data_IF_868594311828
#
_entry.id   IF_868594311828
#
_cell.length_a   1.000
_cell.length_b   1.000
_cell.length_c   1.000
_cell.angle_alpha   90.00
_cell.angle_beta   90.00
_cell.angle_gamma   90.00
#
_symmetry.space_group_name_H-M   'P 1'
#
loop_
_entity.id
_entity.type
_entity.pdbx_description
1 polymer ?
#
# COMPACT_ATOMS: atom_id res chain seq x y z
N UNK A 1 -3.99 -28.01 -0.88
CA UNK A 1 -3.74 -26.76 -1.70
C UNK A 1 -4.96 -25.56 -1.46
N UNK A 2 -6.06 -26.02 -2.04
CA UNK A 2 -7.66 -25.36 -1.88
C UNK A 2 -7.68 -24.94 -0.35
N UNK A 3 -7.81 -25.45 0.51
CA UNK A 3 -8.13 -25.21 1.52
C UNK A 3 -7.17 -24.28 2.54
N UNK A 4 -5.58 -24.12 2.30
CA UNK A 4 -4.93 -23.35 2.69
C UNK A 4 -4.89 -21.71 1.88
N UNK A 5 -5.44 -21.50 0.98
CA UNK A 5 -5.50 -20.46 -0.44
C UNK A 5 -7.14 -19.61 0.23
N UNK A 6 -7.69 -20.97 0.55
CA UNK A 6 -9.46 -20.48 0.83
C UNK A 6 -9.26 -19.88 2.56
N UNK A 7 -8.10 -20.18 3.08
CA UNK A 7 -8.39 -19.62 4.65
C UNK A 7 -7.72 -18.63 4.83
N UNK A 8 -6.61 -18.38 3.76
CA UNK A 8 -5.28 -17.13 3.65
C UNK A 8 -6.46 -16.12 3.21
N UNK A 9 -7.11 -16.43 1.98
CA UNK A 9 -8.09 -15.51 1.68
C UNK A 9 -9.49 -14.99 2.81
N UNK A 10 -10.04 -15.64 3.20
CA UNK A 10 -10.98 -15.53 4.59
C UNK A 10 -10.28 -14.53 5.34
N UNK A 11 -9.06 -15.03 6.08
CA UNK A 11 -8.37 -14.60 7.38
C UNK A 11 -8.24 -12.78 6.33
N UNK A 12 -8.14 -12.56 4.92
CA UNK A 12 -7.34 -11.18 4.15
C UNK A 12 -8.79 -10.87 3.99
N UNK A 13 -10.13 -11.39 3.94
CA UNK A 13 -11.38 -10.45 4.04
C UNK A 13 -12.16 -10.38 5.40
N UNK A 14 -11.52 -10.86 6.31
CA UNK A 14 -12.20 -10.13 7.70
C UNK A 14 -11.16 -8.97 7.98
N UNK A 15 -9.96 -8.70 7.73
CA UNK A 15 -9.30 -7.77 7.72
C UNK A 15 -9.61 -6.66 7.16
N UNK A 16 -10.11 -7.09 5.69
CA UNK A 16 -10.18 -6.11 4.50
C UNK A 16 -11.67 -5.38 5.10
N UNK A 17 -12.78 -6.19 5.39
CA UNK A 17 -14.15 -5.96 6.14
C UNK A 17 -13.93 -5.12 7.47
N UNK A 18 -12.82 -5.51 8.26
CA UNK A 18 -13.24 -4.66 9.64
C UNK A 18 -12.01 -3.05 9.53
N UNK A 19 -11.31 -2.65 8.52
CA UNK A 19 -10.56 -1.98 8.16
C UNK A 19 -11.76 -1.55 7.87
N UNK A 20 -12.68 -1.34 6.30
CA UNK A 20 -13.26 -0.34 5.82
C UNK A 20 -14.65 -0.44 6.60
N UNK A 21 -15.34 -1.01 7.19
CA UNK A 21 -16.60 -1.34 8.38
C UNK A 21 -16.18 0.56 9.17
N UNK A 22 -15.07 0.14 9.52
CA UNK A 22 -13.87 1.13 10.85
C UNK A 22 -14.27 2.45 9.54
N UNK A 23 -13.33 2.65 8.83
CA UNK A 23 -13.27 3.67 8.01
C UNK A 23 -14.80 4.41 7.79
N UNK A 24 -15.80 3.82 7.28
CA UNK A 24 -17.03 3.86 6.98
C UNK A 24 -17.53 4.69 8.39
N UNK A 25 -17.28 3.91 9.63
CA UNK A 25 -17.93 4.91 10.70
C UNK A 25 -17.22 5.70 11.04
N UNK A 26 -15.76 6.52 10.52
CA UNK A 26 -15.12 7.55 10.83
C UNK A 26 -15.34 8.77 9.86
N UNK A 27 -15.78 8.32 8.69
CA UNK A 27 -16.05 9.48 7.57
C UNK A 27 -17.77 9.60 7.86
N UNK A 28 -18.59 8.50 8.31
CA UNK A 28 -19.46 9.14 8.64
C UNK A 28 -20.88 9.67 7.14
N UNK A 29 -19.85 9.57 5.83
CA UNK A 29 -20.64 9.53 4.91
C UNK A 29 -20.14 8.73 3.75
N UNK A 30 -20.35 8.15 2.72
CA UNK A 30 -19.92 7.77 1.62
C UNK A 30 -20.19 8.50 0.56
N UNK A 31 -19.53 9.12 -0.03
CA UNK A 31 -19.62 9.61 -1.34
C UNK A 31 -18.75 8.53 -2.68
N UNK A 32 -19.33 8.27 -3.51
CA UNK A 32 -18.85 7.39 -4.59
C UNK A 32 -17.51 8.19 -5.27
N UNK A 33 -17.04 9.54 -4.94
CA UNK A 33 -15.79 10.05 -5.07
C UNK A 33 -14.59 10.16 -3.63
N UNK A 34 -15.22 9.08 -2.71
CA UNK A 34 -14.28 8.82 -1.88
C UNK A 34 -13.39 7.73 -1.87
N UNK A 35 -14.09 6.76 -3.37
CA UNK A 35 -13.75 5.40 -3.75
C UNK A 35 -13.36 5.30 -5.12
N UNK A 36 -12.44 6.87 -5.26
CA UNK A 36 -11.98 6.48 -6.73
C UNK A 36 -10.96 6.06 -7.32
N UNK A 37 -10.67 5.81 -8.45
CA UNK A 37 -9.72 4.78 -9.37
C UNK A 37 -8.75 5.28 -8.72
N UNK A 38 -8.19 6.74 -8.50
CA UNK A 38 -7.16 6.93 -7.78
C UNK A 38 -6.83 6.49 -6.66
N UNK A 39 -7.73 5.89 -5.75
CA UNK A 39 -7.57 5.74 -4.34
C UNK A 39 -6.88 4.10 -4.49
N UNK A 40 -7.71 3.12 -6.02
CA UNK A 40 -6.70 1.99 -5.84
C UNK A 40 -5.71 2.28 -7.22
N UNK A 41 -5.23 3.00 -7.15
CA UNK A 41 -4.02 3.12 -7.39
C UNK A 41 -2.71 3.47 -6.61
N UNK A 42 -3.41 4.47 -5.57
CA UNK A 42 -2.77 4.71 -4.36
C UNK A 42 -2.66 3.71 -3.85
N UNK A 43 -3.46 2.64 -3.17
CA UNK A 43 -3.33 1.21 -2.40
C UNK A 43 -2.22 0.57 -3.10
N UNK A 44 -2.26 0.31 -4.63
CA UNK A 44 -1.14 -0.37 -5.07
C UNK A 44 0.26 -0.02 -5.39
N UNK A 45 0.33 1.27 -5.42
CA UNK A 45 1.46 2.09 -5.17
C UNK A 45 2.14 1.72 -3.90
N UNK A 46 1.46 1.85 -2.77
CA UNK A 46 2.12 1.03 -1.34
C UNK A 46 2.39 -0.19 -1.04
N UNK A 47 1.66 -0.96 -1.74
CA UNK A 47 2.14 -2.39 -1.78
C UNK A 47 3.87 -2.42 -2.74
N UNK A 48 3.66 -2.13 -4.24
CA UNK A 48 4.93 -1.80 -5.04
C UNK A 48 5.66 -1.04 -4.26
N UNK A 49 5.48 -0.22 -4.11
CA UNK A 49 6.74 0.59 -2.78
C UNK A 49 7.44 -0.39 -1.97
N UNK A 50 6.87 -0.57 -1.13
CA UNK A 50 6.73 -1.87 0.08
C UNK A 50 7.42 -3.03 -0.57
N UNK A 51 7.02 -3.64 -1.58
CA UNK A 51 7.56 -4.98 -2.31
C UNK A 51 6.77 -6.12 -1.92
N UNK A 52 5.82 -6.54 -3.54
CA UNK A 52 4.96 -7.27 -3.68
C UNK A 52 5.23 -8.93 -2.81
N UNK A 53 6.26 -9.14 -2.82
CA UNK A 53 6.78 -10.65 -2.34
C UNK A 53 7.27 -10.57 -0.76
N UNK A 54 6.90 -9.48 0.39
CA UNK A 54 7.23 -9.44 1.13
C UNK A 54 5.84 -8.67 2.29
N UNK A 55 5.30 -9.49 3.40
CA UNK A 55 4.35 -8.79 4.13
C UNK A 55 5.17 -7.74 4.85
N UNK A 56 6.31 -7.80 5.65
CA UNK A 56 6.41 -7.08 6.04
C UNK A 56 7.10 -6.00 5.54
N UNK A 57 7.74 -5.80 4.13
CA UNK A 57 7.81 -5.00 3.40
C UNK A 57 6.99 -3.87 3.32
N UNK A 58 5.74 -4.26 2.60
CA UNK A 58 4.23 -3.72 2.20
C UNK A 58 4.15 -3.27 3.75
N UNK A 59 4.16 -3.41 4.47
CA UNK A 59 3.61 -2.58 5.67
C UNK A 59 4.72 -2.01 5.80
N UNK A 60 5.70 -1.09 5.73
CA UNK A 60 7.17 -0.11 5.94
C UNK A 60 6.54 0.64 4.72
N UNK A 61 6.27 -0.14 3.54
CA UNK A 61 5.94 1.26 2.21
C UNK A 61 4.99 1.60 2.23
N UNK A 62 4.21 1.31 3.03
CA UNK A 62 2.47 1.67 3.37
C UNK A 62 2.88 2.60 4.39
N UNK A 63 3.23 2.51 5.48
CA UNK A 63 3.82 3.73 6.37
C UNK A 63 4.32 4.59 5.77
N UNK A 64 5.39 4.63 5.13
CA UNK A 64 6.47 6.06 4.14
C UNK A 64 5.67 6.71 3.46
N UNK A 65 4.11 5.54 2.27
CA UNK A 65 3.81 6.94 1.46
C UNK A 65 2.06 7.42 2.26
N UNK A 66 2.09 6.84 3.42
CA UNK A 66 0.95 7.24 4.14
C UNK A 66 2.00 8.75 4.79
N UNK A 67 2.68 8.30 5.60
CA UNK A 67 3.47 9.89 6.14
C UNK A 67 3.49 10.98 4.78
N UNK A 68 4.40 10.57 3.76
CA UNK A 68 4.36 11.28 2.81
C UNK A 68 3.12 12.11 2.49
N UNK A 69 2.30 10.97 2.20
CA UNK A 69 0.60 11.98 1.34
C UNK A 69 0.03 12.66 2.96
N UNK A 70 0.52 12.61 4.29
CA UNK A 70 -0.59 13.43 5.21
C UNK A 70 0.90 14.50 5.16
N UNK A 71 1.94 14.83 4.87
CA UNK A 71 3.01 16.17 4.56
C UNK A 71 2.38 16.67 3.50
N UNK A 72 1.79 15.78 2.60
CA UNK A 72 1.56 16.61 0.99
C UNK A 72 -0.10 17.09 0.96
N UNK A 73 -0.84 17.13 2.27
CA UNK A 73 -2.51 16.72 1.82
C UNK A 73 -2.86 18.51 2.16
N UNK A 74 -1.82 19.15 1.90
CA UNK A 74 -2.15 21.12 1.21
C UNK A 74 -2.13 21.08 -0.28
N UNK A 75 -1.83 20.07 -1.33
CA UNK A 75 -1.87 19.82 -2.23
C UNK A 75 -2.59 19.04 -3.12
N UNK A 76 -3.45 18.92 -3.11
CA UNK A 76 -4.58 18.13 -3.71
C UNK A 76 -4.68 17.89 -5.04
N UNK A 77 -4.49 18.92 -5.72
CA UNK A 77 -4.37 18.74 -7.12
C UNK A 77 -3.19 17.98 -7.77
N UNK A 78 -2.42 17.76 -7.14
CA UNK A 78 -0.90 17.24 -7.33
C UNK A 78 -0.53 16.15 -6.90
N UNK A 79 -1.51 15.67 -5.82
CA UNK A 79 -1.64 14.12 -5.58
C UNK A 79 -1.48 12.86 -6.70
N UNK A 80 -2.45 12.91 -7.64
CA UNK A 80 -2.30 11.71 -8.51
C UNK A 80 -0.71 11.87 -9.39
N UNK A 81 -0.26 13.38 -9.67
CA UNK A 81 0.91 12.98 -10.40
C UNK A 81 1.64 12.46 -9.53
N UNK A 82 1.87 12.94 -8.28
CA UNK A 82 3.40 12.52 -7.42
C UNK A 82 3.01 11.25 -6.72
N UNK A 83 1.35 10.26 -7.15
CA UNK A 83 1.97 8.85 -6.66
C UNK A 83 2.01 8.60 -7.78
N UNK A 84 1.51 8.78 -8.97
CA UNK A 84 2.00 8.21 -10.76
C UNK A 84 3.50 8.24 -10.59
N UNK A 85 4.15 9.24 -10.19
CA UNK A 85 5.31 9.41 -10.75
C UNK A 85 6.24 8.50 -9.51
N UNK A 86 5.91 8.37 -8.52
CA UNK A 86 6.58 7.13 -6.99
C UNK A 86 6.28 5.98 -7.86
N UNK A 87 5.34 5.65 -7.85
CA UNK A 87 4.86 4.58 -8.90
C UNK A 87 5.73 4.06 -9.74
N UNK A 88 6.07 4.60 -10.68
CA UNK A 88 6.76 4.21 -11.73
C UNK A 88 8.44 4.92 -11.59
N UNK A 89 8.50 5.73 -10.59
CA UNK A 89 9.83 5.55 -10.41
C UNK A 89 10.63 4.14 -9.36
N UNK A 90 9.15 3.80 -8.42
CA UNK A 90 9.81 3.00 -7.55
C UNK A 90 9.58 1.55 -8.24
N UNK A 91 9.30 1.31 -9.50
CA UNK A 91 9.18 0.37 -10.39
C UNK A 91 10.62 0.40 -10.98
N UNK A 92 10.96 1.82 -11.41
CA UNK A 92 12.15 1.56 -12.70
C UNK A 92 13.14 1.34 -11.89
N UNK A 93 13.52 1.91 -9.96
CA UNK A 93 14.45 1.49 -9.63
C UNK A 93 14.38 0.57 -8.38
N UNK A 94 13.70 -0.45 -8.35
CA UNK A 94 13.52 -0.78 -7.21
C UNK A 94 12.36 -2.00 -7.56
N UNK A 95 12.72 -2.66 -8.68
CA UNK A 95 11.46 -4.22 -9.23
C UNK A 95 11.48 -4.89 -7.66
N UNK A 96 11.89 -5.03 -6.58
CA UNK A 96 11.45 -5.61 -5.19
C UNK A 96 10.79 -4.79 -4.05
N UNK A 97 10.60 -3.86 -4.35
CA UNK A 97 10.66 -2.59 -3.19
C UNK A 97 11.51 -2.82 -2.38
N UNK A 98 11.36 -2.07 -1.43
CA UNK A 98 12.35 -1.94 -0.01
C UNK A 98 12.40 -2.95 1.26
N UNK A 99 11.88 -4.06 0.28
CA UNK A 99 11.57 -5.86 1.21
C UNK A 99 13.00 -6.23 0.04
N UNK A 100 13.89 -5.51 -0.87
CA UNK A 100 14.70 -6.28 -1.20
C UNK A 100 15.90 -5.29 -0.38
N UNK A 101 15.44 -3.85 -0.36
CA UNK A 101 16.84 -3.24 0.35
C UNK A 101 17.18 -3.72 2.14
N UNK A 102 16.41 -4.49 2.30
CA UNK A 102 16.17 -4.99 3.48
C UNK A 102 17.11 -6.15 3.62
N UNK A 103 16.60 -7.29 2.31
CA UNK A 103 17.16 -8.78 2.26
C UNK A 103 18.45 -8.33 2.38
N UNK A 104 18.95 -7.63 1.31
CA UNK A 104 20.33 -7.20 0.73
C UNK A 104 21.32 -6.71 1.89
N UNK A 105 21.01 -6.09 2.87
CA UNK A 105 21.71 -5.51 4.05
C UNK A 105 21.93 -6.62 5.35
N UNK A 106 20.68 -7.73 5.33
CA UNK A 106 20.89 -8.89 5.93
C UNK A 106 21.46 -9.94 6.00
N UNK A 107 21.96 -9.77 4.16
CA UNK A 107 22.70 -10.81 2.84
C UNK A 107 24.08 -11.02 3.64
N UNK A 108 24.63 -9.89 3.97
CA UNK A 108 26.01 -9.98 4.32
C UNK A 108 26.84 -10.03 5.38
N UNK A 109 26.51 -10.96 6.81
CA UNK A 109 26.99 -11.02 7.66
C UNK A 109 26.23 -12.71 8.05
N UNK A 110 27.34 -13.72 7.84
CA UNK A 110 27.17 -15.09 8.60
C UNK A 110 26.62 -16.25 7.95
#
# INVERSE_FOLDING_TARGET
>A
MAQYKTLAFAISAVYTGVAGGLFAFVVGFLSPDAFDVFLSVDYVAMIIVGGLGSVPGSIAGAALLTVLNDSLAGFQSYRPLIFGTLLILSLLFMPGGVARAFRFLKGEQG
#
